data_IF_597247740886
#
_entry.id   IF_597247740886
#
_cell.length_a   1.000
_cell.length_b   1.000
_cell.length_c   1.000
_cell.angle_alpha   90.00
_cell.angle_beta   90.00
_cell.angle_gamma   90.00
#
_symmetry.space_group_name_H-M   'P 1'
#
loop_
_entity.id
_entity.type
_entity.pdbx_description
1 polymer ?
#
# COMPACT_ATOMS: atom_id res chain seq x y z
N UNK A 1 -23.86 1.84 -2.77
CA UNK A 1 -23.91 2.19 -1.49
C UNK A 1 -21.93 2.02 -1.28
N UNK A 2 -21.58 2.73 -0.43
CA UNK A 2 -20.48 2.63 0.51
C UNK A 2 -20.35 3.28 1.72
N UNK A 3 -19.93 1.87 2.56
CA UNK A 3 -19.59 1.62 4.05
C UNK A 3 -18.29 1.79 4.91
N UNK A 4 -18.02 2.29 5.65
CA UNK A 4 -16.58 2.17 6.10
C UNK A 4 -16.84 0.91 7.19
N UNK A 5 -15.71 -0.37 6.78
CA UNK A 5 -15.59 -1.28 7.68
C UNK A 5 -15.09 -0.39 9.53
N UNK A 6 -15.63 -1.09 10.48
CA UNK A 6 -15.22 -1.08 11.95
C UNK A 6 -14.42 -2.10 12.80
N UNK A 7 -14.52 -3.09 11.87
CA UNK A 7 -13.62 -4.00 12.85
C UNK A 7 -11.81 -3.68 11.97
N UNK A 8 -11.19 -4.53 13.72
CA UNK A 8 -9.78 -4.31 13.13
C UNK A 8 -9.25 -5.64 12.43
N UNK A 9 -8.63 -5.64 11.52
CA UNK A 9 -8.16 -7.07 10.87
C UNK A 9 -7.39 -8.03 11.00
N UNK A 10 -6.90 -7.49 12.40
CA UNK A 10 -6.70 -9.06 13.63
C UNK A 10 -7.54 -9.62 13.87
N UNK A 11 -8.56 -9.04 14.46
CA UNK A 11 -9.68 -10.08 14.88
C UNK A 11 -10.47 -9.92 13.66
N UNK A 12 -10.01 -11.21 13.35
CA UNK A 12 -10.42 -12.13 12.08
C UNK A 12 -11.75 -12.62 12.06
N UNK A 13 -12.84 -13.31 13.14
CA UNK A 13 -13.66 -13.94 13.16
C UNK A 13 -14.53 -12.33 13.19
N UNK A 14 -14.30 -11.45 13.90
CA UNK A 14 -15.22 -9.93 14.02
C UNK A 14 -15.18 -9.44 12.50
N UNK A 15 -14.17 -9.67 11.82
CA UNK A 15 -13.61 -8.89 10.86
C UNK A 15 -15.07 -9.41 9.45
N UNK A 16 -14.83 -11.46 9.42
CA UNK A 16 -16.04 -11.80 8.77
C UNK A 16 -17.36 -11.74 8.93
N UNK A 17 -17.78 -12.02 10.22
CA UNK A 17 -18.76 -11.43 10.81
C UNK A 17 -19.46 -10.30 9.92
N UNK A 18 -18.63 -9.40 10.29
CA UNK A 18 -18.98 -7.91 9.23
C UNK A 18 -18.97 -7.53 8.06
N UNK A 19 -18.06 -8.71 7.60
CA UNK A 19 -18.07 -9.07 6.33
C UNK A 19 -19.37 -9.67 5.83
N UNK A 20 -19.97 -10.95 6.41
CA UNK A 20 -21.03 -11.65 6.48
C UNK A 20 -22.54 -10.47 6.58
N UNK A 21 -22.59 -10.06 7.55
CA UNK A 21 -23.62 -9.01 7.54
C UNK A 21 -23.80 -7.82 6.57
N UNK A 22 -22.37 -7.36 5.89
CA UNK A 22 -22.71 -5.97 5.31
C UNK A 22 -22.57 -6.65 3.91
N UNK A 23 -22.48 -7.98 3.46
CA UNK A 23 -22.46 -8.60 2.06
C UNK A 23 -21.63 -7.99 1.37
N UNK A 24 -20.26 -7.76 1.37
CA UNK A 24 -19.73 -6.39 0.28
C UNK A 24 -19.61 -7.18 -1.30
N UNK A 25 -19.70 -6.14 -1.75
CA UNK A 25 -19.53 -6.77 -3.75
C UNK A 25 -18.07 -6.64 -4.06
N UNK A 26 -17.67 -5.54 -3.09
CA UNK A 26 -15.94 -4.77 -3.00
C UNK A 26 -15.74 -4.51 -1.95
N UNK A 27 -14.68 -4.69 -1.56
CA UNK A 27 -13.87 -4.19 -0.36
C UNK A 27 -12.44 -3.38 -0.95
N UNK A 28 -12.28 -2.20 -0.27
CA UNK A 28 -10.88 -1.67 -0.54
C UNK A 28 -10.38 -0.83 0.74
N UNK A 29 -8.75 -1.71 0.80
CA UNK A 29 -8.30 -1.28 1.91
C UNK A 29 -7.25 -0.45 1.98
N UNK A 30 -7.24 0.85 2.65
CA UNK A 30 -6.35 1.88 2.86
C UNK A 30 -5.70 1.56 4.34
N UNK A 31 -5.74 0.44 4.74
CA UNK A 31 -5.07 0.03 5.64
C UNK A 31 -3.29 0.46 5.25
N UNK A 32 -2.55 0.23 6.57
CA UNK A 32 -1.15 0.33 6.29
C UNK A 32 -0.54 1.03 7.44
N UNK A 33 0.84 0.61 7.94
CA UNK A 33 1.38 1.52 8.44
C UNK A 33 2.66 2.09 8.34
N UNK A 34 2.91 3.28 8.35
CA UNK A 34 4.03 4.31 7.88
C UNK A 34 4.88 5.20 8.49
N UNK A 35 3.88 5.44 9.57
CA UNK A 35 3.92 6.66 10.81
C UNK A 35 3.26 6.09 12.07
N UNK A 36 4.10 6.88 12.86
CA UNK A 36 3.65 6.41 14.48
C UNK A 36 4.26 7.47 15.99
N UNK A 37 4.42 6.90 16.59
CA UNK A 37 4.70 7.60 17.85
C UNK A 37 5.59 6.44 18.23
N UNK A 38 6.92 6.82 18.71
CA UNK A 38 8.02 6.59 19.34
C UNK A 38 8.57 7.06 20.77
N UNK A 39 8.64 6.48 21.90
CA UNK A 39 9.55 7.20 22.74
C UNK A 39 8.93 8.48 22.90
N UNK A 40 7.64 8.86 23.03
CA UNK A 40 6.65 10.34 23.11
C UNK A 40 7.31 10.95 22.09
N UNK A 41 7.98 10.78 21.05
CA UNK A 41 8.45 11.74 19.72
C UNK A 41 7.56 11.04 18.16
N UNK A 42 6.45 11.75 17.52
CA UNK A 42 6.06 11.44 16.05
C UNK A 42 6.98 11.37 15.06
N UNK A 43 6.89 10.26 14.29
CA UNK A 43 7.74 9.89 13.46
C UNK A 43 6.83 9.46 12.33
N UNK A 44 6.64 11.11 11.25
CA UNK A 44 5.99 11.05 10.11
C UNK A 44 6.33 10.07 8.78
N UNK A 45 7.23 9.40 8.88
CA UNK A 45 7.90 8.63 7.78
C UNK A 45 8.33 7.12 8.15
N UNK A 46 8.20 6.30 7.40
CA UNK A 46 8.56 4.74 7.09
C UNK A 46 9.81 4.71 8.26
N UNK A 47 10.61 5.80 8.46
CA UNK A 47 11.51 5.09 9.84
C UNK A 47 11.22 5.11 10.85
N UNK A 48 9.97 5.06 11.41
CA UNK A 48 9.35 4.60 12.13
C UNK A 48 9.33 2.89 12.79
N UNK A 49 9.03 2.49 11.60
CA UNK A 49 9.11 0.85 11.22
C UNK A 49 9.99 0.19 11.77
N UNK A 50 11.07 0.64 11.76
CA UNK A 50 13.37 0.83 12.05
C UNK A 50 13.55 0.60 13.25
N UNK A 51 12.42 1.44 13.84
CA UNK A 51 12.80 1.53 15.65
C UNK A 51 12.79 -0.10 15.81
N UNK A 52 13.46 -0.01 17.20
CA UNK A 52 13.28 -1.07 17.90
C UNK A 52 11.92 -1.66 18.44
N UNK A 53 11.56 -2.79 18.40
CA UNK A 53 9.77 -3.37 18.62
C UNK A 53 8.73 -2.99 17.47
N UNK A 54 9.16 -2.58 16.38
CA UNK A 54 8.04 -2.03 15.24
C UNK A 54 7.47 -2.62 14.29
N UNK A 55 8.63 -3.95 14.21
CA UNK A 55 8.34 -4.96 13.16
C UNK A 55 6.76 -5.62 13.79
N UNK A 56 6.57 -5.93 15.10
CA UNK A 56 5.25 -6.37 14.83
C UNK A 56 3.87 -5.71 14.72
N UNK A 57 4.04 -4.31 14.49
CA UNK A 57 3.35 -3.32 14.08
C UNK A 57 3.72 -3.14 12.29
N UNK A 58 4.85 -3.38 11.96
CA UNK A 58 4.71 -3.40 10.16
C UNK A 58 4.42 -4.55 9.78
N UNK A 59 4.06 -6.09 10.15
CA UNK A 59 3.75 -7.41 10.32
C UNK A 59 2.39 -6.81 10.22
N UNK A 60 1.77 -6.65 11.10
CA UNK A 60 0.40 -6.83 11.37
C UNK A 60 -0.48 -5.99 10.16
N UNK A 61 0.14 -4.52 10.39
CA UNK A 61 -0.53 -3.63 9.42
C UNK A 61 -0.42 -3.80 7.80
N UNK A 62 0.71 -4.17 7.27
CA UNK A 62 1.33 -4.30 6.52
C UNK A 62 1.24 -5.39 5.08
N UNK A 63 1.26 -6.57 6.24
CA UNK A 63 1.28 -8.14 5.59
C UNK A 63 0.17 -8.90 6.33
N UNK A 64 0.09 -8.96 7.15
CA UNK A 64 -1.59 -9.52 7.98
C UNK A 64 -2.60 -9.12 7.30
N UNK A 65 -2.96 -7.85 7.63
CA UNK A 65 -3.81 -7.26 7.80
C UNK A 65 -4.26 -7.41 5.74
N UNK A 66 -3.80 -6.94 4.99
CA UNK A 66 -3.90 -7.40 3.31
C UNK A 66 -4.55 -8.33 3.29
N UNK A 67 -3.58 -9.89 3.10
CA UNK A 67 -3.29 -10.75 3.34
C UNK A 67 -4.88 -11.65 4.07
N UNK A 68 -5.06 -11.22 5.25
CA UNK A 68 -6.27 -11.99 5.86
C UNK A 68 -7.53 -11.21 4.82
N UNK A 69 -7.38 -9.90 4.01
CA UNK A 69 -9.07 -9.36 3.49
C UNK A 69 -9.00 -10.59 2.16
N UNK A 70 -7.54 -10.47 1.61
CA UNK A 70 -7.31 -11.21 0.52
C UNK A 70 -7.82 -13.15 0.45
N UNK A 71 -7.64 -13.39 1.46
CA UNK A 71 -8.42 -15.00 1.54
C UNK A 71 -9.84 -14.47 1.78
N UNK A 72 -10.18 -13.80 2.39
CA UNK A 72 -11.75 -13.36 3.01
C UNK A 72 -12.58 -13.02 1.48
N UNK A 73 -11.46 -12.27 0.73
CA UNK A 73 -12.18 -12.20 -0.58
C UNK A 73 -12.78 -13.58 -1.32
N UNK A 74 -11.42 -14.58 -1.57
CA UNK A 74 -12.04 -15.44 -2.16
C UNK A 74 -13.23 -16.36 -1.06
N UNK A 75 -13.41 -16.19 -0.06
CA UNK A 75 -14.08 -17.29 1.02
C UNK A 75 -15.61 -16.78 0.66
N UNK A 76 -15.73 -15.28 0.55
CA UNK A 76 -17.12 -14.77 0.92
C UNK A 76 -17.54 -13.97 -0.82
N UNK A 77 -16.56 -14.33 -1.73
CA UNK A 77 -16.75 -14.06 -3.15
C UNK A 77 -17.37 -12.19 -2.97
N UNK A 78 -16.31 -11.54 -2.78
CA UNK A 78 -16.06 -9.94 -2.86
C UNK A 78 -14.78 -9.91 -3.80
N UNK A 79 -14.64 -8.90 -4.30
CA UNK A 79 -13.52 -8.18 -5.29
C UNK A 79 -12.81 -7.48 -3.79
N UNK A 80 -11.62 -7.76 -4.02
CA UNK A 80 -10.16 -7.19 -2.52
C UNK A 80 -9.50 -5.78 -4.01
N UNK A 81 -9.84 -4.72 -3.25
CA UNK A 81 -8.48 -3.56 -3.39
C UNK A 81 -7.53 -3.28 -2.65
N UNK A 82 -6.41 -3.90 -2.81
CA UNK A 82 -5.43 -3.39 -2.29
C UNK A 82 -4.51 -2.45 -2.45
N UNK A 83 -4.16 -1.30 -1.74
CA UNK A 83 -3.43 -0.50 -2.00
C UNK A 83 -1.75 -0.86 -1.93
N UNK A 84 -1.38 -1.27 -2.39
CA UNK A 84 -0.08 -1.21 -2.23
C UNK A 84 1.37 -0.08 -2.75
N UNK A 85 2.69 -0.53 -2.81
CA UNK A 85 3.65 0.39 -3.37
C UNK A 85 4.56 0.22 -3.97
N UNK A 86 4.80 1.10 -4.68
CA UNK A 86 6.23 1.15 -5.32
C UNK A 86 7.39 1.42 -4.96
N UNK A 87 7.52 1.61 -3.14
CA UNK A 87 8.61 1.33 -2.87
C UNK A 87 9.10 -0.16 -2.54
N UNK A 88 9.34 -0.97 -3.35
CA UNK A 88 9.35 -2.11 -3.40
C UNK A 88 10.44 -2.20 -4.53
N UNK A 89 11.04 -1.22 -5.03
CA UNK A 89 11.66 -1.35 -6.25
C UNK A 89 13.08 -0.58 -5.91
N UNK A 90 14.23 -0.69 -6.85
CA UNK A 90 15.29 -0.41 -6.62
C UNK A 90 16.09 -0.49 -8.05
N UNK A 91 16.27 0.53 -8.61
CA UNK A 91 17.30 0.90 -9.56
C UNK A 91 18.39 -0.85 -9.91
N UNK A 92 18.41 -1.52 -11.00
CA UNK A 92 19.72 -2.87 -11.45
C UNK A 92 19.62 -2.71 -12.78
N UNK A 93 20.30 -3.57 -13.02
CA UNK A 93 21.18 -4.16 -14.36
C UNK A 93 19.77 -3.76 -15.62
N UNK A 94 18.29 -4.50 -15.31
CA UNK A 94 17.58 -4.51 -16.36
C UNK A 94 16.58 -3.49 -16.34
N UNK A 95 16.95 -2.48 -15.04
CA UNK A 95 15.96 -1.31 -14.97
C UNK A 95 17.05 -0.43 -14.85
N UNK A 96 17.87 0.50 -15.39
CA UNK A 96 18.98 1.17 -15.20
C UNK A 96 18.82 2.69 -15.09
N UNK A 97 19.57 3.52 -14.14
CA UNK A 97 18.72 4.71 -13.74
C UNK A 97 19.10 5.49 -14.62
N UNK A 98 17.85 6.61 -15.25
CA UNK A 98 17.93 7.45 -15.86
C UNK A 98 17.45 7.18 -17.50
N UNK A 99 16.76 5.57 -17.46
CA UNK A 99 16.00 5.04 -18.66
C UNK A 99 14.35 4.75 -18.34
N UNK A 100 13.86 5.94 -19.01
CA UNK A 100 12.58 5.73 -18.45
C UNK A 100 11.73 4.50 -19.49
N UNK A 101 12.16 3.93 -20.60
CA UNK A 101 11.90 2.71 -21.21
C UNK A 101 11.80 1.73 -20.36
N UNK A 102 13.22 1.61 -19.89
CA UNK A 102 13.26 0.53 -19.07
C UNK A 102 12.76 0.17 -17.44
N UNK A 103 11.47 1.40 -17.23
CA UNK A 103 10.60 0.92 -16.02
C UNK A 103 10.45 -0.23 -15.58
N UNK A 104 9.80 -0.28 -13.88
CA UNK A 104 9.03 -1.25 -13.86
C UNK A 104 7.70 -1.11 -14.07
N UNK A 105 7.05 -2.54 -13.93
CA UNK A 105 5.71 -2.81 -14.58
C UNK A 105 5.04 -3.63 -13.74
N UNK A 106 3.56 -4.66 -13.97
CA UNK A 106 2.80 -4.83 -13.34
C UNK A 106 3.35 -6.65 -12.74
N UNK A 107 4.41 -6.61 -13.71
CA UNK A 107 4.44 -8.12 -14.13
C UNK A 107 6.02 -8.25 -13.11
N UNK A 108 6.42 -7.18 -12.89
CA UNK A 108 7.88 -6.99 -12.12
C UNK A 108 8.36 -7.45 -10.55
N UNK A 109 9.03 -8.15 -10.24
CA UNK A 109 8.85 -8.84 -8.89
C UNK A 109 9.68 -7.78 -7.71
N UNK A 110 9.46 -7.35 -7.11
CA UNK A 110 9.85 -7.14 -6.13
C UNK A 110 11.33 -6.88 -5.82
N UNK A 111 12.44 -6.10 -5.48
CA UNK A 111 13.36 -6.10 -5.47
C UNK A 111 14.53 -5.28 -4.64
N UNK A 112 13.79 -4.79 -3.99
CA UNK A 112 14.34 -3.83 -2.81
C UNK A 112 13.82 -4.42 -1.69
N UNK A 113 14.83 -4.96 -1.17
CA UNK A 113 15.39 -5.13 0.64
C UNK A 113 15.65 -4.06 1.74
N UNK A 114 16.02 -3.14 1.59
CA UNK A 114 16.91 -1.91 2.17
C UNK A 114 16.19 -1.51 3.20
N UNK A 115 15.05 -1.65 3.46
CA UNK A 115 14.08 -1.37 4.35
C UNK A 115 12.88 -2.43 5.25
N UNK A 116 12.73 -2.16 6.25
CA UNK A 116 12.10 -3.44 6.70
C UNK A 116 10.21 -3.22 6.18
N UNK A 117 9.85 -1.75 5.76
CA UNK A 117 9.09 -1.25 5.47
C UNK A 117 8.61 -2.22 4.11
N UNK A 118 9.97 -2.02 2.99
CA UNK A 118 9.97 -2.47 1.43
C UNK A 118 10.20 -3.94 1.73
N UNK A 119 10.56 -4.38 2.92
CA UNK A 119 10.59 -6.14 3.11
C UNK A 119 9.16 -6.53 3.08
N UNK A 120 8.52 -6.04 3.81
CA UNK A 120 7.09 -6.78 4.15
C UNK A 120 6.25 -6.50 3.24
N UNK A 121 6.28 -5.28 2.70
CA UNK A 121 5.56 -4.69 1.52
C UNK A 121 5.82 -5.37 0.30
N UNK A 122 7.09 -5.75 -0.11
CA UNK A 122 7.43 -6.61 -1.02
C UNK A 122 6.66 -8.39 -1.14
N UNK A 123 6.60 -8.54 0.28
CA UNK A 123 6.36 -9.68 0.49
C UNK A 123 4.39 -9.80 0.22
N UNK A 124 4.24 -8.85 0.56
CA UNK A 124 2.78 -8.72 0.51
C UNK A 124 2.33 -8.73 -0.92
N UNK A 125 3.24 -7.63 -1.73
CA UNK A 125 3.01 -7.68 -3.42
C UNK A 125 2.69 -8.88 -4.03
N UNK A 126 4.04 -9.69 -3.38
CA UNK A 126 3.82 -11.10 -4.48
C UNK A 126 2.99 -11.85 -3.51
N UNK A 127 2.25 -12.00 -2.48
CA UNK A 127 1.14 -12.74 -1.94
C UNK A 127 -0.03 -12.17 -2.91
N UNK A 128 -0.19 -10.89 -3.52
CA UNK A 128 -1.56 -10.55 -3.90
C UNK A 128 -1.52 -10.89 -5.50
N UNK A 129 -0.42 -11.26 -6.12
CA UNK A 129 -0.31 -12.02 -7.58
C UNK A 129 -0.87 -13.23 -7.42
N UNK A 130 -0.60 -13.87 -6.23
CA UNK A 130 -0.87 -15.17 -5.82
C UNK A 130 -2.99 -15.45 -6.18
N UNK A 131 -3.35 -14.42 -5.71
CA UNK A 131 -4.74 -14.04 -5.49
C UNK A 131 -5.38 -13.22 -6.81
N UNK A 132 -4.57 -12.78 -7.55
CA UNK A 132 -5.25 -11.76 -8.66
C UNK A 132 -6.25 -11.83 -9.31
N UNK A 133 -7.00 -13.00 -9.28
CA UNK A 133 -8.32 -13.27 -9.62
C UNK A 133 -9.72 -12.45 -8.90
N UNK A 134 -9.25 -12.32 -8.15
CA UNK A 134 -9.78 -11.72 -6.56
C UNK A 134 -9.51 -10.19 -6.04
N UNK A 135 -8.52 -10.06 -6.65
CA UNK A 135 -7.61 -8.70 -6.14
C UNK A 135 -6.98 -8.03 -7.01
N UNK A 136 -7.23 -6.70 -7.03
CA UNK A 136 -6.72 -5.69 -7.62
C UNK A 136 -5.61 -5.12 -6.65
N UNK A 137 -4.06 -5.14 -7.07
CA UNK A 137 -3.50 -4.76 -6.33
C UNK A 137 -2.59 -3.29 -7.18
N UNK A 138 -3.22 -2.29 -6.29
CA UNK A 138 -2.72 -0.75 -6.88
C UNK A 138 -1.55 -0.35 -6.13
N UNK A 139 -0.05 -0.19 -7.23
CA UNK A 139 0.74 0.28 -6.73
C UNK A 139 1.10 1.52 -6.74
N UNK A 140 0.83 2.60 -5.57
CA UNK A 140 1.09 3.59 -5.34
C UNK A 140 2.70 4.61 -5.23
N UNK A 141 2.94 5.29 -5.71
CA UNK A 141 4.42 5.90 -4.61
C UNK A 141 4.49 7.24 -5.08
N UNK A 142 4.61 8.09 -3.47
CA UNK A 142 4.93 9.77 -3.57
C UNK A 142 3.46 10.46 -3.75
N UNK A 143 2.40 9.88 -3.02
CA UNK A 143 1.00 10.20 -3.22
C UNK A 143 0.89 12.15 -3.48
N UNK A 144 0.31 12.11 -4.28
CA UNK A 144 0.30 13.93 -4.58
C UNK A 144 -1.45 14.37 -4.32
N UNK A 145 -1.58 15.36 -3.95
CA UNK A 145 -3.17 15.47 -3.96
C UNK A 145 -3.18 17.31 -4.12
N UNK A 146 -3.97 17.71 -4.25
CA UNK A 146 -4.39 18.96 -5.18
C UNK A 146 -4.79 19.49 -3.68
N UNK A 147 -4.92 19.19 -2.01
CA UNK A 147 -5.49 19.86 -1.08
C UNK A 147 -3.95 19.82 -0.48
N UNK A 148 -4.20 20.90 0.42
CA UNK A 148 -2.81 21.35 1.09
C UNK A 148 -2.92 19.90 2.48
N UNK A 149 -1.75 19.19 2.35
CA UNK A 149 -2.19 18.24 3.92
C UNK A 149 -0.50 17.99 3.86
N UNK A 150 -0.25 17.63 5.25
CA UNK A 150 1.10 17.56 6.18
C UNK A 150 1.59 16.01 5.31
N UNK A 151 0.22 14.99 4.87
CA UNK A 151 1.39 14.17 4.21
C UNK A 151 1.41 13.98 2.85
N UNK A 152 0.78 14.58 1.88
CA UNK A 152 1.08 15.23 0.82
C UNK A 152 2.74 15.16 0.47
N UNK A 153 2.97 14.57 -1.02
CA UNK A 153 4.41 14.54 -1.31
C UNK A 153 5.25 16.17 -1.19
N UNK A 154 4.18 16.61 -2.24
CA UNK A 154 4.56 18.14 -2.09
C UNK A 154 4.84 19.11 -0.97
N UNK A 155 3.88 18.69 -0.21
CA UNK A 155 4.19 19.15 0.97
C UNK A 155 5.74 18.88 2.20
N UNK A 156 5.58 17.93 2.02
CA UNK A 156 6.80 17.06 2.12
C UNK A 156 7.96 17.45 2.14
N UNK A 157 8.20 17.53 0.52
CA UNK A 157 9.67 17.78 -0.15
C UNK A 157 10.40 19.24 0.04
N UNK A 158 9.16 20.58 -0.19
CA UNK A 158 8.96 21.75 -0.09
C UNK A 158 9.73 21.95 1.25
N UNK A 159 9.92 21.12 2.64
CA UNK A 159 10.47 21.20 4.03
C UNK A 159 11.52 20.43 3.77
N UNK A 160 12.05 20.07 2.89
CA UNK A 160 13.29 19.03 3.27
C UNK A 160 14.80 20.18 3.21
N UNK A 161 15.65 19.55 3.93
CA UNK A 161 16.51 20.49 4.09
C UNK A 161 17.81 20.09 2.56
N UNK A 162 17.39 18.39 1.91
CA UNK A 162 18.12 18.21 1.03
C UNK A 162 16.54 17.38 -0.05
N UNK A 163 17.06 17.69 -1.38
CA UNK A 163 16.02 16.81 -2.50
C UNK A 163 17.20 15.68 -2.84
N UNK A 164 16.82 14.61 -2.96
CA UNK A 164 17.48 13.67 -3.98
C UNK A 164 16.95 13.73 -5.52
N UNK A 165 18.18 14.14 -6.28
CA UNK A 165 18.36 14.07 -7.63
C UNK A 165 17.87 13.00 -8.60
N UNK A 166 17.30 11.95 -7.70
CA UNK A 166 16.93 10.71 -8.63
C UNK A 166 15.56 10.74 -8.68
N UNK A 167 15.45 10.60 -10.36
CA UNK A 167 13.81 10.61 -11.04
C UNK A 167 13.24 9.40 -10.21
N UNK A 168 12.31 9.92 -9.97
CA UNK A 168 10.72 8.94 -9.34
C UNK A 168 9.98 9.14 -9.91
N UNK A 169 8.70 8.28 -9.63
CA UNK A 169 7.36 8.11 -9.80
C UNK A 169 7.08 9.17 -8.99
N UNK A 170 5.36 9.57 -9.60
CA UNK A 170 4.82 10.30 -8.42
C UNK A 170 2.95 10.01 -8.94
N UNK A 171 1.95 9.88 -7.67
CA UNK A 171 1.16 9.05 -8.01
C UNK A 171 0.05 10.48 -8.22
N UNK A 172 -0.50 11.09 -8.81
CA UNK A 172 -1.57 12.12 -8.70
C UNK A 172 -2.79 11.77 -8.23
N UNK A 173 -3.37 11.48 -7.32
CA UNK A 173 -4.32 10.95 -6.58
C UNK A 173 -5.44 11.02 -7.26
N UNK A 174 -5.85 12.41 -7.33
CA UNK A 174 -7.18 12.98 -8.27
C UNK A 174 -7.36 12.40 -9.32
N UNK A 175 -6.32 11.92 -10.35
CA UNK A 175 -5.91 11.58 -11.89
C UNK A 175 -6.45 10.08 -11.81
N UNK A 176 -5.64 9.27 -10.62
CA UNK A 176 -5.20 7.77 -10.45
C UNK A 176 -7.06 7.06 -9.87
N UNK A 177 -7.69 7.43 -9.26
CA UNK A 177 -8.51 7.06 -8.39
C UNK A 177 -10.04 6.95 -8.84
N UNK A 178 -10.50 7.84 -10.51
CA UNK A 178 -11.18 7.46 -11.03
C UNK A 178 -11.05 5.85 -11.89
N UNK A 179 -9.71 6.12 -12.20
CA UNK A 179 -9.00 4.88 -12.48
C UNK A 179 -9.53 3.06 -12.37
N UNK A 180 -9.09 3.59 -10.72
CA UNK A 180 -8.91 2.50 -10.16
C UNK A 180 -10.32 2.51 -9.31
N UNK A 181 -11.29 3.28 -9.46
CA UNK A 181 -12.94 2.78 -9.38
C UNK A 181 -13.34 2.55 -10.49
N UNK A 182 -12.98 2.32 -11.78
CA UNK A 182 -13.46 1.80 -12.78
C UNK A 182 -12.92 0.09 -12.73
N UNK A 183 -11.53 0.36 -12.66
CA UNK A 183 -11.44 -0.85 -12.66
C UNK A 183 -11.56 -1.97 -11.29
N UNK A 184 -12.12 -1.48 -10.48
CA UNK A 184 -12.90 -2.18 -9.49
C UNK A 184 -14.52 -2.80 -10.06
N UNK A 185 -15.52 -2.24 -11.08
CA UNK A 185 -16.55 -2.22 -11.34
C UNK A 185 -16.49 -3.52 -12.68
N UNK A 186 -14.94 -3.42 -12.93
CA UNK A 186 -14.97 -4.05 -14.22
C UNK A 186 -14.66 -5.46 -13.95
N UNK A 187 -14.13 -6.42 -12.83
CA UNK A 187 -13.62 -6.59 -11.97
C UNK A 187 -15.19 -8.24 -11.70
#
# INVERSE_FOLDING_TARGET
QVEEGNTRVENVSELEKELEEKNPTHVISLIGRTHGTYEGEYIGTIDYLEKPGKVFENVRDNLFGPMVLSLLSKKHDFHFTYLGTGCIFQFDDEHPFGEEKDGFDESSLPNFFGSSYSIVKGFTDQLMHLVEDSVLNVRIRMPITDEFNKRNFITKITNYEYICSIPNSMTVLPELLPYVLDMMKNK
#
